data_IF_238179694925
#
_entry.id   IF_238179694925
#
_cell.length_a   1.000
_cell.length_b   1.000
_cell.length_c   1.000
_cell.angle_alpha   90.00
_cell.angle_beta   90.00
_cell.angle_gamma   90.00
#
_symmetry.space_group_name_H-M   'P 1'
#
loop_
_entity.id
_entity.type
_entity.pdbx_description
1 polymer ?
#
# COMPACT_ATOMS: atom_id res chain seq x y z
N UNK A 1 22.83 -0.81 11.33
CA UNK A 1 21.92 -1.76 11.63
C UNK A 1 20.83 -1.13 11.56
N UNK A 2 20.69 0.83 11.76
CA UNK A 2 19.17 1.07 12.45
C UNK A 2 18.65 1.63 10.57
N UNK A 3 19.67 2.41 9.97
CA UNK A 3 18.34 2.40 9.08
C UNK A 3 17.77 1.37 7.99
N UNK A 4 18.55 0.16 8.22
CA UNK A 4 18.14 -1.30 7.51
C UNK A 4 16.85 -1.57 8.07
N UNK A 5 16.53 -1.45 9.55
CA UNK A 5 14.92 -1.30 10.07
C UNK A 5 14.26 -0.05 9.74
N UNK A 6 14.36 1.07 9.38
CA UNK A 6 13.58 2.30 9.00
C UNK A 6 13.27 2.17 7.56
N UNK A 7 13.92 1.39 6.44
CA UNK A 7 13.84 1.76 5.08
C UNK A 7 12.68 0.06 5.23
N UNK A 8 12.58 -1.32 6.18
CA UNK A 8 12.26 -2.50 5.97
C UNK A 8 10.85 -2.30 6.24
N UNK A 9 10.71 -1.32 8.18
CA UNK A 9 9.48 -1.19 8.32
C UNK A 9 8.26 -0.38 8.09
N UNK A 10 8.53 0.67 7.51
CA UNK A 10 7.46 1.28 6.81
C UNK A 10 7.77 1.23 5.33
N UNK A 11 6.70 0.43 5.17
CA UNK A 11 5.91 0.99 3.50
C UNK A 11 5.89 2.39 3.50
N UNK A 12 6.91 2.75 2.71
CA UNK A 12 7.79 4.02 2.76
C UNK A 12 6.05 5.09 2.29
N UNK A 13 5.60 5.87 3.76
CA UNK A 13 5.31 7.04 3.84
C UNK A 13 6.30 7.77 4.05
N UNK A 14 7.03 7.93 2.83
CA UNK A 14 7.76 9.02 2.56
C UNK A 14 7.00 10.20 2.61
N UNK A 15 7.22 11.12 3.98
CA UNK A 15 6.20 12.56 4.20
C UNK A 15 7.43 13.24 3.24
N UNK A 16 7.02 14.14 2.67
CA UNK A 16 7.20 15.63 2.00
C UNK A 16 8.64 15.96 2.43
N UNK A 17 9.15 15.94 3.95
CA UNK A 17 10.01 16.79 4.61
C UNK A 17 10.80 15.83 4.72
N UNK A 18 11.00 14.60 4.03
CA UNK A 18 12.44 14.02 4.44
C UNK A 18 12.69 12.97 3.12
N UNK A 19 12.44 13.94 2.02
CA UNK A 19 13.00 14.25 0.50
C UNK A 19 15.06 13.81 0.81
N UNK A 20 15.52 15.17 1.22
CA UNK A 20 16.63 15.01 0.59
C UNK A 20 17.70 14.24 1.95
N UNK A 21 16.79 13.77 3.07
CA UNK A 21 17.48 12.25 4.00
C UNK A 21 17.20 11.44 3.51
N UNK A 22 16.42 11.00 2.62
CA UNK A 22 16.32 9.56 1.72
C UNK A 22 17.23 9.27 0.53
N UNK A 23 17.40 10.82 0.01
CA UNK A 23 18.22 10.76 -1.32
C UNK A 23 19.52 10.89 -0.91
N UNK A 24 20.12 11.51 0.46
CA UNK A 24 21.55 11.14 0.70
C UNK A 24 21.77 9.74 1.37
N UNK A 25 20.79 9.38 2.23
CA UNK A 25 20.74 7.78 2.61
C UNK A 25 21.07 6.96 1.69
N UNK A 26 20.30 6.78 0.62
CA UNK A 26 20.10 6.39 -0.69
C UNK A 26 21.72 6.14 -1.31
N UNK A 27 21.82 7.45 -1.12
CA UNK A 27 23.37 7.86 -2.35
C UNK A 27 24.75 7.34 -1.36
N UNK A 28 24.24 7.71 0.21
CA UNK A 28 25.57 7.16 0.60
C UNK A 28 25.99 4.98 0.62
N UNK A 29 25.01 4.17 0.42
CA UNK A 29 25.06 2.89 0.52
C UNK A 29 26.35 2.04 -0.31
N UNK A 30 26.88 1.70 0.59
CA UNK A 30 27.73 1.04 0.40
C UNK A 30 27.68 -0.22 -0.81
N UNK A 31 28.13 -0.70 -1.55
CA UNK A 31 27.68 -1.98 -2.72
C UNK A 31 27.57 -3.33 -2.11
N UNK A 32 27.95 -3.48 -0.86
CA UNK A 32 27.12 -4.58 0.10
C UNK A 32 25.84 -4.64 0.74
N UNK A 33 25.45 -2.67 0.94
CA UNK A 33 24.44 -3.02 1.80
C UNK A 33 23.48 -2.74 0.30
N UNK A 34 23.75 -2.29 -0.93
CA UNK A 34 23.08 -2.56 -2.11
C UNK A 34 22.93 -3.98 -2.20
N UNK A 35 23.31 -4.85 -2.57
CA UNK A 35 23.22 -6.06 -2.40
C UNK A 35 22.02 -6.62 -0.85
N UNK A 36 22.56 -6.47 -0.33
CA UNK A 36 21.55 -6.77 1.20
C UNK A 36 20.60 -6.51 1.01
N UNK A 37 20.50 -4.90 0.51
CA UNK A 37 18.57 -4.49 -0.24
C UNK A 37 18.28 -5.56 -0.71
N UNK A 38 18.81 -5.78 -2.27
CA UNK A 38 18.43 -6.39 -3.14
C UNK A 38 18.34 -8.18 -2.26
N UNK A 39 19.13 -8.98 -1.83
CA UNK A 39 18.36 -9.89 -1.18
C UNK A 39 17.37 -9.80 -0.26
N UNK A 40 16.98 -8.84 0.01
CA UNK A 40 15.78 -8.81 1.23
C UNK A 40 14.43 -8.47 0.32
N UNK A 41 14.98 -7.56 -0.52
CA UNK A 41 13.48 -7.68 -0.93
C UNK A 41 13.30 -8.80 -1.99
N UNK A 42 14.00 -9.70 -2.64
CA UNK A 42 13.89 -10.91 -2.84
C UNK A 42 13.16 -11.99 -1.70
N UNK A 43 13.83 -12.03 -0.73
CA UNK A 43 13.23 -12.58 0.58
C UNK A 43 11.63 -12.17 0.76
N UNK A 44 11.46 -10.83 0.73
CA UNK A 44 10.31 -10.21 1.22
C UNK A 44 9.07 -11.14 0.08
N UNK A 45 10.09 -10.64 -1.52
CA UNK A 45 8.82 -11.32 -2.37
C UNK A 45 8.40 -13.00 -2.51
N UNK A 46 9.85 -13.52 -2.23
CA UNK A 46 9.31 -15.16 -1.51
C UNK A 46 8.19 -15.36 -0.57
N UNK A 47 8.57 -14.36 0.42
CA UNK A 47 7.06 -14.90 1.56
C UNK A 47 5.98 -13.94 1.47
N UNK A 48 5.61 -13.23 0.51
CA UNK A 48 4.78 -12.76 -0.17
C UNK A 48 4.37 -13.13 -1.13
N UNK A 49 5.13 -14.22 -1.83
CA UNK A 49 4.13 -15.04 -3.28
C UNK A 49 3.51 -16.28 -2.63
N UNK A 50 4.43 -16.55 -1.47
CA UNK A 50 3.97 -17.82 -0.16
C UNK A 50 3.20 -17.68 0.30
N UNK A 51 2.45 -16.38 0.74
CA UNK A 51 1.34 -15.87 1.41
C UNK A 51 0.41 -15.65 0.57
N UNK A 52 0.25 -15.08 -0.53
CA UNK A 52 -0.68 -14.60 -1.71
C UNK A 52 -0.80 -15.21 -3.00
N UNK A 53 -0.04 -15.73 -3.21
CA UNK A 53 -0.37 -16.88 -4.49
C UNK A 53 -0.33 -18.35 -4.03
N UNK A 54 0.53 -19.16 -3.34
CA UNK A 54 0.41 -20.52 -3.13
C UNK A 54 -0.95 -20.61 -2.53
N UNK A 55 -1.77 -20.36 -1.55
CA UNK A 55 -2.85 -20.62 -1.19
C UNK A 55 -3.93 -21.00 -2.22
N UNK A 56 -5.39 -22.25 -2.31
CA UNK A 56 -6.14 -22.39 -3.48
C UNK A 56 -6.78 -21.11 -3.33
N UNK A 57 -7.57 -20.70 -4.59
CA UNK A 57 -8.53 -19.70 -4.98
C UNK A 57 -9.16 -19.66 -4.35
N UNK A 58 -9.82 -20.22 -3.16
CA UNK A 58 -11.13 -20.16 -2.43
C UNK A 58 -10.58 -19.65 -1.43
N UNK A 59 -9.28 -20.06 -1.11
CA UNK A 59 -8.67 -19.41 0.75
C UNK A 59 -8.45 -18.07 0.32
N UNK A 60 -7.62 -17.75 -1.04
CA UNK A 60 -7.38 -16.03 -1.28
C UNK A 60 -8.64 -15.35 -0.97
N UNK A 61 -9.63 -15.80 -1.78
CA UNK A 61 -10.94 -15.20 -1.66
C UNK A 61 -11.56 -14.89 -0.53
N UNK A 62 -11.48 -15.96 0.66
CA UNK A 62 -11.83 -16.08 2.12
C UNK A 62 -11.00 -14.93 2.79
N UNK A 63 -9.26 -14.56 2.81
CA UNK A 63 -8.68 -14.00 3.48
C UNK A 63 -8.51 -12.64 2.96
N UNK A 64 -9.21 -12.62 1.68
CA UNK A 64 -9.32 -10.77 1.16
C UNK A 64 -10.78 -10.55 1.64
N UNK A 65 -11.68 -11.52 1.96
CA UNK A 65 -13.19 -10.52 2.30
C UNK A 65 -12.92 -10.50 3.96
N UNK A 66 -12.07 -11.15 4.76
CA UNK A 66 -11.75 -11.20 6.09
C UNK A 66 -11.06 -9.42 6.23
N UNK A 67 -9.95 -9.65 5.59
CA UNK A 67 -9.48 -8.32 5.66
C UNK A 67 -10.37 -7.14 5.00
N UNK A 68 -11.06 -7.21 3.78
CA UNK A 68 -11.80 -6.26 3.52
C UNK A 68 -13.16 -6.03 4.69
N UNK A 69 -13.68 -6.92 5.62
CA UNK A 69 -14.30 -7.14 5.99
C UNK A 69 -13.83 -6.02 7.61
N UNK A 70 -12.53 -6.62 8.43
CA UNK A 70 -11.58 -6.14 9.16
C UNK A 70 -12.02 -4.48 9.23
N UNK A 71 -11.27 -4.27 7.84
CA UNK A 71 -11.75 -2.51 7.51
C UNK A 71 -12.91 -1.84 7.21
N UNK A 72 -14.17 -2.87 7.11
CA UNK A 72 -15.34 -2.25 7.10
C UNK A 72 -15.68 -2.03 8.93
N UNK A 73 -15.00 -3.23 9.44
CA UNK A 73 -15.89 -2.55 10.91
C UNK A 73 -15.14 -1.53 11.58
N UNK A 74 -13.89 -1.20 11.18
CA UNK A 74 -13.44 0.46 11.93
C UNK A 74 -14.32 1.14 11.15
N UNK A 75 -15.08 1.30 10.64
CA UNK A 75 -15.89 2.20 9.83
C UNK A 75 -17.37 2.33 10.45
N UNK A 76 -17.76 0.84 10.02
CA UNK A 76 -19.21 0.52 10.15
C UNK A 76 -19.49 -0.09 12.28
N UNK A 77 -18.54 -0.28 12.73
CA UNK A 77 -18.81 -1.27 13.72
C UNK A 77 -19.07 -2.87 13.26
N UNK A 78 -20.26 -3.52 13.71
CA UNK A 78 -20.77 -4.78 12.84
C UNK A 78 -20.98 -4.73 11.76
N UNK A 79 -20.27 -5.60 10.96
CA UNK A 79 -20.78 -5.69 9.77
C UNK A 79 -22.07 -6.93 9.71
N UNK A 80 -23.07 -6.51 9.16
CA UNK A 80 -24.05 -7.63 8.36
C UNK A 80 -23.79 -8.68 7.48
N UNK A 81 -24.10 -9.77 7.88
CA UNK A 81 -24.31 -11.09 7.07
C UNK A 81 -24.22 -10.20 5.76
N UNK A 82 -25.47 -9.50 5.11
CA UNK A 82 -25.34 -9.46 3.68
C UNK A 82 -24.40 -8.24 3.36
N UNK A 83 -23.87 -7.48 4.39
CA UNK A 83 -22.80 -6.62 4.19
C UNK A 83 -21.08 -7.87 3.39
N UNK A 84 -21.38 -8.47 4.89
CA UNK A 84 -20.18 -9.82 4.26
C UNK A 84 -20.42 -10.42 3.16
N UNK A 85 -21.71 -11.03 2.36
CA UNK A 85 -21.79 -11.51 1.43
C UNK A 85 -21.58 -10.85 0.43
N UNK A 86 -21.65 -9.17 0.18
CA UNK A 86 -20.93 -8.08 -0.53
C UNK A 86 -19.24 -8.02 -1.28
N UNK A 87 -18.68 -7.85 0.49
CA UNK A 87 -17.34 -8.27 0.21
C UNK A 87 -17.06 -9.30 -0.30
N UNK A 88 -17.80 -10.52 -0.12
CA UNK A 88 -17.27 -11.56 -0.67
C UNK A 88 -17.21 -11.57 -1.61
N UNK A 89 -18.41 -11.13 -2.86
CA UNK A 89 -18.60 -10.78 -4.27
C UNK A 89 -17.57 -10.30 -4.78
N UNK A 90 -16.79 -9.28 -3.83
CA UNK A 90 -16.36 -8.32 -4.12
C UNK A 90 -15.14 -8.47 -4.27
N UNK A 91 -14.51 -9.59 -2.98
CA UNK A 91 -13.36 -10.52 -3.23
C UNK A 91 -12.86 -11.65 -4.79
N UNK A 92 -13.90 -12.09 -4.86
CA UNK A 92 -14.07 -13.13 -6.18
C UNK A 92 -14.11 -12.33 -7.32
N UNK A 93 -14.38 -11.21 -7.77
CA UNK A 93 -14.43 -10.16 -8.78
C UNK A 93 -12.83 -9.89 -8.98
N UNK A 94 -12.18 -9.70 -7.25
CA UNK A 94 -10.42 -9.44 -7.74
C UNK A 94 -9.88 -10.49 -7.77
N UNK A 95 -9.75 -11.47 -8.33
CA UNK A 95 -9.03 -12.93 -8.23
C UNK A 95 -7.66 -12.82 -8.67
N UNK A 96 -7.13 -11.88 -9.70
CA UNK A 96 -6.08 -12.11 -10.26
C UNK A 96 -5.07 -10.79 -9.19
N UNK A 97 -6.17 -10.13 -9.00
CA UNK A 97 -5.28 -8.59 -7.87
C UNK A 97 -3.82 -9.12 -6.88
N UNK A 98 -3.94 -10.12 -6.41
CA UNK A 98 -2.49 -10.66 -6.11
C UNK A 98 -1.71 -10.73 -6.72
N UNK A 99 -1.04 -11.50 -7.78
CA UNK A 99 -0.32 -11.67 -9.12
C UNK A 99 -0.01 -9.90 -9.46
N UNK A 100 -0.84 -9.22 -9.99
CA UNK A 100 -0.99 -8.46 -10.69
C UNK A 100 -0.37 -7.20 -9.83
N UNK A 101 -0.51 -7.28 -8.15
CA UNK A 101 0.08 -5.98 -7.22
C UNK A 101 1.80 -7.01 -6.77
N UNK A 102 1.81 -8.23 -7.06
CA UNK A 102 3.29 -8.50 -6.52
C UNK A 102 3.93 -8.38 -8.08
N UNK A 103 3.71 -8.54 -9.19
CA UNK A 103 4.48 -8.24 -10.05
C UNK A 103 5.15 -7.20 -10.49
N UNK A 104 3.87 -5.68 -10.26
CA UNK A 104 4.02 -4.82 -10.07
C UNK A 104 4.99 -3.95 -9.01
N UNK A 105 4.98 -4.65 -7.83
CA UNK A 105 5.58 -4.00 -6.63
C UNK A 105 7.07 -5.03 -7.27
N UNK A 106 7.19 -6.07 -7.46
CA UNK A 106 8.64 -6.45 -7.88
C UNK A 106 9.22 -5.79 -8.85
N UNK A 107 8.45 -5.22 -9.85
CA UNK A 107 9.17 -4.40 -11.23
C UNK A 107 9.77 -2.92 -10.13
N UNK A 108 9.20 -2.49 -9.23
CA UNK A 108 9.17 -1.19 -8.70
C UNK A 108 10.07 -1.40 -7.51
N UNK A 109 10.77 -2.47 -7.00
CA UNK A 109 11.86 -2.78 -6.41
C UNK A 109 13.21 -3.09 -7.36
N UNK A 110 12.72 -3.32 -8.30
CA UNK A 110 14.39 -3.83 -8.62
C UNK A 110 14.84 -2.26 -9.91
N UNK A 111 13.57 -1.56 -10.25
CA UNK A 111 13.67 -0.41 -10.38
C UNK A 111 14.46 0.92 -9.38
N UNK A 112 14.37 0.50 -8.16
CA UNK A 112 15.13 1.39 -7.26
C UNK A 112 16.22 0.49 -6.63
N UNK A 113 16.55 -0.49 -6.74
CA UNK A 113 17.78 -1.11 -7.15
C UNK A 113 18.84 -0.70 -7.88
N UNK A 114 18.18 -0.55 -8.98
CA UNK A 114 18.56 -0.47 -10.40
C UNK A 114 19.30 0.99 -10.17
N UNK A 115 18.58 2.05 -9.63
CA UNK A 115 19.19 3.43 -9.54
C UNK A 115 20.01 3.28 -8.31
N UNK A 116 19.82 2.72 -7.38
CA UNK A 116 20.42 2.79 -6.51
C UNK A 116 22.20 1.93 -6.86
N UNK A 117 22.05 1.48 -7.75
CA UNK A 117 23.54 0.49 -8.57
C UNK A 117 24.29 1.59 -8.97
N UNK A 118 23.83 2.58 -10.02
CA UNK A 118 23.81 3.57 -10.91
C UNK A 118 24.31 4.60 -9.93
N UNK A 119 24.10 4.74 -8.71
CA UNK A 119 23.96 6.16 -7.85
C UNK A 119 24.92 7.48 -8.03
N UNK A 120 25.93 7.03 -8.70
CA UNK A 120 27.21 7.74 -9.01
C UNK A 120 27.04 8.12 -10.45
N UNK A 121 26.12 7.67 -11.20
CA UNK A 121 25.66 8.00 -12.27
C UNK A 121 24.75 9.69 -12.48
N UNK A 122 24.74 10.67 -13.26
CA UNK A 122 23.66 11.72 -13.43
C UNK A 122 22.45 11.48 -13.74
N UNK A 123 21.45 11.97 -12.71
CA UNK A 123 20.14 11.81 -12.71
C UNK A 123 19.61 10.62 -11.87
N UNK A 124 20.62 10.53 -11.06
CA UNK A 124 20.41 10.11 -9.68
C UNK A 124 18.76 10.43 -9.18
N UNK A 125 19.11 11.76 -8.41
CA UNK A 125 18.33 12.24 -7.59
C UNK A 125 17.14 12.21 -8.21
N UNK A 126 17.34 12.49 -9.45
CA UNK A 126 15.28 12.47 -10.54
C UNK A 126 15.24 11.07 -10.33
N UNK A 127 15.31 10.04 -10.34
CA UNK A 127 15.46 8.67 -10.70
C UNK A 127 14.34 8.46 -9.24
N UNK A 128 15.38 8.95 -8.37
CA UNK A 128 15.03 8.15 -6.63
C UNK A 128 13.88 9.07 -6.66
N UNK A 129 13.85 10.30 -6.78
CA UNK A 129 12.48 11.29 -6.65
C UNK A 129 11.15 10.51 -7.11
N UNK A 130 11.77 10.15 -8.74
CA UNK A 130 10.15 9.86 -9.25
C UNK A 130 9.87 8.25 -8.95
N UNK A 131 10.55 7.45 -8.43
CA UNK A 131 10.90 6.22 -8.11
C UNK A 131 9.76 6.44 -6.51
N UNK A 132 10.15 7.58 -5.81
CA UNK A 132 9.53 7.84 -4.64
C UNK A 132 7.97 8.65 -4.51
N UNK A 133 8.00 9.16 -5.59
CA UNK A 133 6.73 10.51 -5.67
C UNK A 133 5.53 10.19 -6.81
N UNK A 134 6.06 9.58 -7.56
CA UNK A 134 5.43 8.86 -8.96
C UNK A 134 5.64 7.81 -9.52
N UNK A 135 4.88 6.77 -8.63
CA UNK A 135 5.18 5.11 -8.80
C UNK A 135 4.55 4.96 -10.11
N UNK A 136 3.84 5.62 -10.40
CA UNK A 136 2.78 5.26 -11.61
C UNK A 136 3.98 5.35 -12.81
N UNK A 137 4.47 6.05 -12.82
CA UNK A 137 5.20 5.88 -14.23
C UNK A 137 6.04 4.44 -14.19
N UNK A 138 5.91 3.39 -13.18
CA UNK A 138 6.90 2.48 -12.91
C UNK A 138 6.24 1.24 -12.57
N UNK A 139 4.61 1.23 -13.00
CA UNK A 139 3.75 0.46 -13.04
C UNK A 139 3.89 -0.09 -14.49
N UNK A 140 3.59 -1.90 -14.00
CA UNK A 140 3.70 -2.84 -15.33
C UNK A 140 2.51 -2.46 -15.70
N UNK A 141 2.87 -2.75 -17.46
CA UNK A 141 1.48 -2.39 -18.02
C UNK A 141 0.13 -3.33 -17.94
N UNK A 142 0.27 -4.63 -16.97
CA UNK A 142 -0.98 -5.38 -16.73
C UNK A 142 -1.83 -4.62 -15.69
N UNK A 143 -0.79 -4.36 -14.42
CA UNK A 143 -0.96 -3.25 -12.81
C UNK A 143 -1.73 -2.14 -13.69
N UNK A 144 -1.05 -1.51 -14.52
CA UNK A 144 -2.07 -0.03 -15.49
C UNK A 144 -3.02 -0.45 -16.14
N UNK A 145 -3.21 -1.15 -16.79
CA UNK A 145 -4.66 -1.55 -17.84
C UNK A 145 -5.84 -2.12 -16.51
N UNK A 146 -4.88 -2.83 -15.54
CA UNK A 146 -6.08 -3.74 -14.31
C UNK A 146 -6.51 -2.25 -13.65
N UNK A 147 -5.87 -1.41 -13.07
CA UNK A 147 -6.07 -0.66 -11.44
C UNK A 147 -7.37 0.24 -11.82
N UNK A 148 -8.02 0.57 -12.66
CA UNK A 148 -9.14 1.62 -13.04
C UNK A 148 -10.19 0.83 -12.57
N UNK A 149 -10.38 -0.89 -13.24
CA UNK A 149 -11.11 -1.58 -12.66
C UNK A 149 -11.38 -1.80 -11.19
N UNK A 150 -10.26 -1.91 -10.82
CA UNK A 150 -10.22 -2.43 -9.44
C UNK A 150 -10.27 -1.36 -8.34
N UNK A 151 -9.88 -0.32 -8.56
CA UNK A 151 -10.62 1.07 -7.89
C UNK A 151 -11.74 1.58 -7.86
N UNK A 152 -12.48 1.38 -9.13
CA UNK A 152 -13.76 1.17 -9.25
C UNK A 152 -14.91 0.22 -8.51
N UNK A 153 -13.83 -1.04 -8.98
CA UNK A 153 -14.89 -2.28 -7.71
C UNK A 153 -14.82 -1.69 -6.59
N UNK A 154 -13.96 -1.27 -6.36
CA UNK A 154 -13.95 -0.98 -4.49
C UNK A 154 -14.31 0.55 -4.19
N UNK A 155 -14.30 1.35 -4.85
CA UNK A 155 -15.64 2.60 -4.75
C UNK A 155 -17.00 2.11 -4.43
N UNK A 156 -17.41 1.30 -5.58
CA UNK A 156 -18.67 0.58 -5.70
C UNK A 156 -18.63 -0.04 -4.55
N UNK A 157 -17.91 -1.11 -3.90
CA UNK A 157 -18.15 -1.89 -2.42
C UNK A 157 -18.43 -0.85 -1.39
N UNK A 158 -17.75 0.38 -1.40
CA UNK A 158 -17.97 1.13 -0.27
C UNK A 158 -19.38 2.03 -0.28
N UNK A 159 -19.75 2.47 -1.57
CA UNK A 159 -20.91 2.66 -1.87
C UNK A 159 -22.14 1.83 -1.37
N UNK A 160 -21.81 0.66 -1.50
CA UNK A 160 -23.22 -0.30 -1.24
C UNK A 160 -22.99 -0.98 -0.08
N UNK A 161 -21.71 -0.81 0.71
CA UNK A 161 -21.92 -0.92 2.62
C UNK A 161 -22.21 0.11 2.82
N UNK A 162 -21.99 1.09 2.73
CA UNK A 162 -22.90 2.60 2.94
C UNK A 162 -24.22 2.66 3.19
N UNK A 163 -24.61 2.18 2.11
CA UNK A 163 -25.70 2.01 1.24
C UNK A 163 -26.85 1.53 2.87
N UNK A 164 -26.33 -0.01 2.55
CA UNK A 164 -27.17 -1.22 3.23
C UNK A 164 -26.88 -0.74 4.92
N UNK A 165 -26.42 0.30 5.24
CA UNK A 165 -25.88 0.71 6.58
C UNK A 165 -26.72 1.08 6.94
N UNK A 166 -27.13 0.81 8.45
CA UNK A 166 -28.61 0.44 9.44
C UNK A 166 -28.19 2.02 10.18
N UNK A 167 -29.01 2.39 10.89
CA UNK A 167 -28.90 3.63 11.58
C UNK A 167 -27.59 3.99 12.77
N UNK A 168 -27.46 2.66 13.45
CA UNK A 168 -26.48 2.62 13.89
C UNK A 168 -24.95 2.73 13.42
N UNK A 169 -24.47 1.93 12.73
CA UNK A 169 -23.74 2.11 11.68
C UNK A 169 -23.30 3.12 11.08
N UNK A 170 -24.12 4.14 10.53
CA UNK A 170 -24.26 5.34 10.16
C UNK A 170 -24.03 6.64 11.09
N UNK A 171 -24.29 6.48 12.85
CA UNK A 171 -23.66 6.80 14.17
C UNK A 171 -22.41 6.55 14.14
N UNK A 172 -21.90 5.68 13.68
CA UNK A 172 -20.50 5.24 13.85
C UNK A 172 -19.69 5.75 12.99
N UNK A 173 -20.14 5.69 11.79
CA UNK A 173 -19.28 6.58 10.42
C UNK A 173 -18.91 7.70 10.55
N UNK A 174 -20.19 8.52 11.48
CA UNK A 174 -20.22 9.61 11.60
C UNK A 174 -19.02 10.40 12.65
N UNK A 175 -19.37 9.76 13.77
CA UNK A 175 -18.49 9.30 14.60
C UNK A 175 -16.56 9.79 14.74
N UNK A 176 -16.57 8.86 13.73
CA UNK A 176 -15.57 8.28 13.23
C UNK A 176 -15.11 9.64 12.75
N UNK A 177 -15.31 10.27 11.42
CA UNK A 177 -15.30 11.60 10.87
C UNK A 177 -15.17 12.34 11.40
N UNK A 178 -15.77 12.61 12.43
CA UNK A 178 -15.41 13.70 13.60
C UNK A 178 -14.33 13.79 14.16
N UNK A 179 -14.00 12.49 14.68
CA UNK A 179 -13.25 12.11 15.81
C UNK A 179 -11.52 12.62 14.68
N UNK A 180 -11.30 11.82 13.42
CA UNK A 180 -10.84 12.62 12.37
C UNK A 180 -10.89 13.63 12.13
N UNK A 181 -11.77 14.78 11.66
CA UNK A 181 -11.40 16.15 12.00
C UNK A 181 -10.90 16.51 13.12
N UNK A 182 -11.17 16.09 14.33
CA UNK A 182 -10.63 16.51 15.54
C UNK A 182 -9.14 16.59 15.29
N UNK A 183 -9.08 15.59 15.29
CA UNK A 183 -7.23 15.22 15.42
C UNK A 183 -6.50 15.63 13.88
N UNK A 184 -7.03 15.97 12.68
CA UNK A 184 -6.58 16.65 11.64
C UNK A 184 -6.14 18.09 12.09
N UNK A 185 -7.62 18.72 12.84
CA UNK A 185 -7.57 20.17 13.54
C UNK A 185 -6.68 20.36 14.75
N UNK A 186 -6.07 19.15 15.57
CA UNK A 186 -5.03 19.26 16.71
C UNK A 186 -3.72 19.59 15.63
N UNK A 187 -3.30 19.24 14.61
CA UNK A 187 -2.05 19.39 14.06
C UNK A 187 -1.47 20.29 13.26
N UNK A 188 -2.38 21.12 12.96
CA UNK A 188 -2.71 22.56 12.18
C UNK A 188 -2.01 23.19 13.45
N UNK A 189 -2.38 22.80 14.92
CA UNK A 189 -2.00 24.07 16.47
C UNK A 189 -0.53 23.64 16.63
N UNK A 190 0.35 22.69 15.88
CA UNK A 190 1.41 22.39 16.06
C UNK A 190 2.12 23.50 14.96
N UNK A 191 3.28 24.28 16.45
CA UNK A 191 3.93 25.15 16.06
C UNK A 191 5.36 24.78 14.67
N UNK A 192 5.45 24.97 13.68
CA UNK A 192 6.47 24.86 12.69
C UNK A 192 7.38 24.66 13.65
N UNK A 193 8.64 23.89 13.47
CA UNK A 193 9.12 23.50 14.35
C UNK A 193 10.10 24.09 12.93
N UNK A 194 11.19 25.57 14.07
CA UNK A 194 12.14 26.34 13.68
C UNK A 194 13.42 25.10 12.79
#
# INVERSE_FOLDING_TARGET
SFARNRLLRHEMYINRGSRSANLELLRDLEDRQVRELDEQFEKDRQKREKKYLQPPADQQIRERTDRMQERAEQWLGKVSSAQRQRIQEWARALSEQNQLWLDNRAQWQRSLVDAVRNRDQAGFDERVAQLLQDREVYWTAPYRAAFPAIEQATIDLIIDLYDMADATQRRHIHQRLQDMRRDLGSLDCLPARP
#
